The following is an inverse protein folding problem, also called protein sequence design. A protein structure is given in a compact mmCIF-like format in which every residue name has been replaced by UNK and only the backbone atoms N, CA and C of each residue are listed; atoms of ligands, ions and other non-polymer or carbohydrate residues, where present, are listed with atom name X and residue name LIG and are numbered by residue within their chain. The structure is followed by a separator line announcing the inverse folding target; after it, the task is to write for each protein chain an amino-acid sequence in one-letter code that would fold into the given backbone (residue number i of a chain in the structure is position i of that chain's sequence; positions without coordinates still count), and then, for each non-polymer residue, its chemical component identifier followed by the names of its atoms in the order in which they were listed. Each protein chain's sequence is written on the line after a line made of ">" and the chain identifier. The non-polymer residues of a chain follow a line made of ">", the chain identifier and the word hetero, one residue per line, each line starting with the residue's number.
data_IF_405214732907
#
_entry.id   IF_405214732907
#
_cell.length_a   1.000
_cell.length_b   1.000
_cell.length_c   1.000
_cell.angle_alpha   90.00
_cell.angle_beta   90.00
_cell.angle_gamma   90.00
#
_symmetry.space_group_name_H-M   'P 1'
#
loop_
_entity.id
_entity.type
_entity.pdbx_description
1 polymer ?
#
# COMPACT_ATOMS: atom_id res chain seq x y z
N UNK A 1 32.69 -8.83 12.08
CA UNK A 1 32.37 -8.66 13.46
C UNK A 1 31.78 -6.73 13.55
N UNK A 2 31.23 -6.75 12.19
CA UNK A 2 30.36 -5.28 12.23
C UNK A 2 28.83 -6.07 12.38
N UNK A 3 28.63 -7.24 12.17
CA UNK A 3 27.24 -7.64 12.35
C UNK A 3 26.84 -7.99 13.63
N UNK A 4 28.03 -7.43 14.58
CA UNK A 4 27.74 -7.80 15.89
C UNK A 4 26.83 -6.98 16.76
N UNK A 5 27.24 -5.89 16.40
CA UNK A 5 26.79 -4.47 16.68
C UNK A 5 25.32 -3.92 15.93
N UNK A 6 25.01 -4.72 14.90
CA UNK A 6 23.64 -4.55 14.74
C UNK A 6 22.50 -5.58 14.80
N UNK A 7 23.33 -6.78 15.31
CA UNK A 7 22.41 -8.18 15.62
C UNK A 7 21.34 -8.20 16.37
N UNK A 8 20.78 -6.36 17.69
CA UNK A 8 20.11 -6.91 18.00
C UNK A 8 18.97 -5.58 17.36
N UNK A 9 19.51 -5.06 16.81
CA UNK A 9 18.50 -3.70 16.08
C UNK A 9 18.21 -4.90 14.69
N UNK A 10 18.55 -5.71 14.08
CA UNK A 10 18.12 -6.56 13.24
C UNK A 10 17.26 -7.67 13.40
N UNK A 11 17.41 -8.35 14.51
CA UNK A 11 16.66 -9.39 15.28
C UNK A 11 15.28 -8.12 15.61
N UNK A 12 15.19 -7.48 16.27
CA UNK A 12 14.38 -6.45 16.49
C UNK A 12 13.30 -5.99 15.60
N UNK A 13 13.83 -5.44 14.12
CA UNK A 13 13.51 -5.41 12.47
C UNK A 13 12.46 -6.59 12.07
N UNK A 14 13.52 -7.64 12.26
CA UNK A 14 13.06 -9.07 11.86
C UNK A 14 11.61 -9.58 12.63
N UNK A 15 12.00 -9.51 13.99
CA UNK A 15 10.44 -10.13 14.82
C UNK A 15 9.43 -9.11 14.77
N UNK A 16 9.55 -7.59 14.25
CA UNK A 16 8.44 -6.42 13.98
C UNK A 16 8.02 -7.02 12.97
N UNK A 17 8.29 -7.35 11.75
CA UNK A 17 8.00 -7.93 10.35
C UNK A 17 7.38 -9.42 10.47
N UNK A 18 8.00 -10.01 10.86
CA UNK A 18 7.61 -11.27 10.94
C UNK A 18 6.08 -11.16 11.76
N UNK A 19 6.06 -10.77 13.05
CA UNK A 19 4.50 -9.87 13.84
C UNK A 19 3.71 -9.65 12.74
N UNK A 20 3.99 -8.38 11.77
CA UNK A 20 3.29 -7.81 11.20
C UNK A 20 2.68 -8.61 9.79
N UNK A 21 3.37 -9.75 8.86
CA UNK A 21 3.43 -10.71 8.19
C UNK A 21 2.24 -11.65 8.69
N UNK A 22 2.42 -11.87 10.25
CA UNK A 22 1.89 -13.51 10.61
C UNK A 22 0.35 -12.53 11.22
N UNK A 23 0.61 -11.29 11.30
CA UNK A 23 -1.00 -10.64 11.45
C UNK A 23 -2.35 -10.78 10.26
N UNK A 24 -3.16 -11.36 11.08
CA UNK A 24 -4.27 -11.38 9.68
C UNK A 24 -5.37 -10.10 9.35
N UNK A 25 -5.55 -10.13 8.23
CA UNK A 25 -6.18 -9.28 7.56
C UNK A 25 -7.89 -9.58 8.65
N UNK A 26 -8.17 -10.60 9.60
CA UNK A 26 -9.66 -10.32 10.03
C UNK A 26 -10.18 -9.54 11.19
N UNK A 27 -9.10 -8.63 11.92
CA UNK A 27 -9.57 -7.31 11.90
C UNK A 27 -9.80 -6.36 10.98
N UNK A 28 -9.69 -5.71 9.92
CA UNK A 28 -9.93 -5.04 9.08
C UNK A 28 -11.23 -6.10 8.35
N UNK A 29 -11.46 -6.81 8.10
CA UNK A 29 -11.94 -7.54 7.33
C UNK A 29 -13.77 -7.50 8.41
N UNK A 30 -13.86 -7.30 9.63
CA UNK A 30 -14.84 -7.52 10.17
C UNK A 30 -15.00 -6.50 10.61
N UNK A 31 -14.55 -4.86 10.71
CA UNK A 31 -14.73 -3.68 10.57
C UNK A 31 -15.49 -4.02 9.42
N UNK A 32 -14.59 -3.78 8.02
CA UNK A 32 -14.60 -3.23 6.45
C UNK A 32 -16.25 -3.81 6.58
N UNK A 33 -17.05 -4.83 6.89
CA UNK A 33 -18.57 -5.72 6.57
C UNK A 33 -19.24 -4.93 7.68
N UNK A 34 -19.21 -3.87 8.20
CA UNK A 34 -20.17 -2.82 8.98
C UNK A 34 -20.16 -1.56 7.93
N UNK A 35 -19.68 -1.06 6.82
CA UNK A 35 -19.83 -0.12 6.26
C UNK A 35 -20.06 -0.71 5.10
N UNK A 36 -20.28 0.61 3.51
CA UNK A 36 -20.47 0.46 2.44
C UNK A 36 -19.04 0.17 1.86
N UNK A 37 -18.80 -0.99 1.26
CA UNK A 37 -17.06 -1.33 0.73
C UNK A 37 -17.72 -1.80 -0.70
N UNK A 38 -17.43 -0.68 -1.07
CA UNK A 38 -17.80 -0.89 -3.06
C UNK A 38 -16.81 -2.05 -3.77
N UNK A 39 -15.11 -2.21 -3.50
CA UNK A 39 -14.58 -3.01 -3.55
C UNK A 39 -12.97 -3.42 -2.74
N UNK A 40 -12.98 -4.13 -2.00
CA UNK A 40 -11.84 -4.63 -1.35
C UNK A 40 -10.63 -5.81 -2.11
N UNK A 41 -9.40 -5.92 -1.96
CA UNK A 41 -8.31 -6.63 -2.16
C UNK A 41 -7.36 -6.68 -1.37
N UNK A 42 -6.55 -7.85 -0.60
CA UNK A 42 -5.30 -7.96 0.05
C UNK A 42 -4.27 -6.96 -1.30
N UNK A 43 -3.28 -6.66 -0.12
CA UNK A 43 -1.91 -5.67 -0.91
C UNK A 43 -0.85 -6.86 -0.77
N UNK A 44 -0.73 -7.57 -1.84
CA UNK A 44 0.31 -8.70 -2.03
C UNK A 44 1.35 -8.82 -2.64
N UNK A 45 1.75 -9.47 -3.50
CA UNK A 45 3.44 -10.02 -4.49
C UNK A 45 2.97 -8.77 -5.91
N UNK A 46 1.89 -8.26 -6.27
CA UNK A 46 1.87 -6.63 -6.98
C UNK A 46 1.79 -5.68 -6.61
N UNK A 47 2.19 -5.81 -5.33
CA UNK A 47 2.61 -4.51 -4.29
C UNK A 47 0.90 -3.50 -4.48
N UNK A 48 1.09 -2.33 -4.07
CA UNK A 48 0.12 -1.32 -3.51
C UNK A 48 -0.25 -0.64 -4.92
N UNK A 49 0.16 -0.43 -5.84
CA UNK A 49 0.30 -0.14 -7.36
C UNK A 49 -0.89 -1.14 -8.29
N UNK A 50 0.33 -2.08 -8.12
CA UNK A 50 -0.46 -3.38 -8.89
C UNK A 50 -1.89 -3.87 -8.96
N UNK A 51 -2.09 -3.59 -7.07
CA UNK A 51 -3.11 -4.48 -6.77
C UNK A 51 -4.43 -3.21 -6.79
N UNK A 52 -4.00 -1.86 -7.06
CA UNK A 52 -5.15 -0.58 -6.85
C UNK A 52 -5.26 -0.58 -8.89
N UNK A 53 -4.36 -0.65 -9.50
CA UNK A 53 -4.54 -1.02 -11.30
C UNK A 53 -5.35 -1.92 -11.79
N UNK A 54 -5.54 -3.15 -10.62
CA UNK A 54 -6.72 -4.10 -11.09
C UNK A 54 -7.48 -4.20 -10.83
N UNK A 55 -7.65 -3.44 -9.46
CA UNK A 55 -9.08 -2.57 -8.95
C UNK A 55 -9.84 -1.89 -9.76
N UNK A 56 -8.96 -0.37 -10.20
CA UNK A 56 -9.00 0.42 -11.01
C UNK A 56 -9.69 -0.45 -12.57
N UNK A 57 -9.13 -0.96 -13.08
CA UNK A 57 -9.66 -1.88 -14.15
C UNK A 57 -11.17 -2.66 -13.82
N UNK A 58 -10.82 -3.54 -13.41
CA UNK A 58 -11.86 -4.14 -13.31
C UNK A 58 -13.46 -3.57 -12.76
N UNK A 59 -13.27 -2.23 -11.84
CA UNK A 59 -14.13 -1.56 -11.47
C UNK A 59 -14.45 -0.05 -12.95
N UNK A 60 -13.86 -0.03 -13.80
CA UNK A 60 -14.06 0.91 -14.62
C UNK A 60 -13.80 2.49 -14.31
N UNK A 61 -13.12 2.51 -13.11
CA UNK A 61 -12.90 3.94 -12.64
C UNK A 61 -11.32 4.29 -12.69
N UNK A 62 -11.11 5.60 -11.99
CA UNK A 62 -9.86 6.05 -11.72
C UNK A 62 -9.87 5.52 -10.47
N UNK A 63 -8.67 5.22 -9.91
CA UNK A 63 -7.88 5.32 -8.48
C UNK A 63 -7.08 6.20 -8.26
N UNK A 64 -6.89 7.22 -7.50
CA UNK A 64 -5.81 8.31 -7.52
C UNK A 64 -4.68 7.88 -5.80
N UNK A 65 -3.77 7.81 -5.80
CA UNK A 65 -2.91 7.20 -4.59
C UNK A 65 -2.34 8.26 -4.47
N UNK A 66 -2.61 8.89 -3.05
CA UNK A 66 -1.52 9.61 -2.45
C UNK A 66 -0.66 9.68 -1.57
N UNK A 67 0.57 9.46 -2.46
CA UNK A 67 2.01 8.78 -1.98
C UNK A 67 2.27 8.80 -0.55
N UNK A 68 2.25 10.70 -0.35
CA UNK A 68 2.42 10.97 1.14
C UNK A 68 2.05 10.42 2.14
N UNK A 69 0.79 9.57 1.96
CA UNK A 69 -0.36 9.16 3.02
C UNK A 69 -0.50 7.62 3.17
N UNK A 70 0.66 7.00 2.38
CA UNK A 70 0.79 5.92 2.19
C UNK A 70 1.79 5.07 3.40
N UNK A 71 1.17 4.58 4.36
CA UNK A 71 2.34 4.09 5.96
C UNK A 71 2.98 2.85 4.98
N UNK A 72 4.44 3.54 5.55
CA UNK A 72 5.63 2.72 5.31
C UNK A 72 6.55 2.31 6.49
N UNK A 73 7.26 1.33 6.21
CA UNK A 73 8.57 1.08 7.48
C UNK A 73 9.38 2.24 6.88
N UNK A 74 9.59 3.39 8.87
CA UNK A 74 11.26 4.06 7.94
C UNK A 74 12.45 3.47 6.99
N UNK A 75 12.97 2.49 7.44
CA UNK A 75 14.14 1.86 6.91
C UNK A 75 13.87 1.83 5.60
N UNK A 76 12.50 1.04 5.32
CA UNK A 76 12.33 0.78 4.03
C UNK A 76 12.59 2.21 2.65
N UNK A 77 12.38 3.59 3.70
CA UNK A 77 12.87 4.65 2.45
C UNK A 77 13.95 4.59 2.68
N UNK A 78 15.43 4.27 3.62
CA UNK A 78 16.86 4.61 3.31
C UNK A 78 17.41 3.45 2.43
N UNK A 79 16.52 1.65 2.41
CA UNK A 79 17.26 1.16 1.65
C UNK A 79 16.68 1.17 0.18
N UNK A 80 15.69 1.84 -0.36
CA UNK A 80 14.99 2.71 -1.16
C UNK A 80 16.03 3.19 -1.90
N UNK A 81 16.25 4.54 -1.43
CA UNK A 81 17.03 5.67 -1.70
C UNK A 81 18.56 4.54 -1.77
N UNK A 82 18.95 3.94 -1.43
CA UNK A 82 20.25 3.13 -1.88
C UNK A 82 20.18 2.44 -3.08
N UNK A 83 19.17 2.43 -3.68
CA UNK A 83 18.74 1.08 -4.78
C UNK A 83 18.55 0.14 -4.46
N UNK A 84 18.18 -0.57 -2.95
CA UNK A 84 18.04 -1.66 -2.74
C UNK A 84 16.40 -2.08 -2.76
N UNK A 85 16.22 -2.55 -3.72
CA UNK A 85 15.12 -2.74 -4.52
C UNK A 85 14.52 -4.23 -4.55
N UNK A 86 13.78 -5.05 -4.61
CA UNK A 86 13.21 -6.24 -5.22
C UNK A 86 13.21 -6.08 -6.24
N UNK A 87 13.71 -7.67 -6.80
CA UNK A 87 13.70 -7.57 -8.53
C UNK A 87 11.98 -7.62 -8.75
N UNK A 88 10.95 -8.07 -7.70
CA UNK A 88 10.06 -8.16 -8.11
C UNK A 88 9.08 -6.56 -8.44
N UNK A 89 9.43 -5.42 -7.73
CA UNK A 89 9.14 -4.32 -7.65
C UNK A 89 9.25 -3.81 -9.36
N UNK A 90 10.66 -4.24 -10.16
CA UNK A 90 10.65 -3.81 -11.52
C UNK A 90 9.72 -4.44 -12.05
N UNK A 91 9.34 -5.52 -11.76
CA UNK A 91 8.09 -6.49 -12.67
C UNK A 91 6.73 -6.17 -12.60
N UNK A 92 6.40 -5.71 -10.67
CA UNK A 92 5.02 -5.32 -10.83
C UNK A 92 5.05 -3.29 -11.90
N UNK A 93 6.33 -2.86 -11.58
CA UNK A 93 6.72 -1.50 -12.36
C UNK A 93 6.00 -1.96 -13.75
N UNK A 94 6.82 -2.85 -14.53
CA UNK A 94 6.53 -3.40 -16.04
C UNK A 94 5.24 -3.02 -16.46
N UNK A 95 4.73 -4.00 -15.71
CA UNK A 95 2.82 -4.24 -15.71
C UNK A 95 1.99 -3.23 -15.59
N UNK A 96 2.17 -2.57 -14.79
CA UNK A 96 1.15 -1.47 -14.05
C UNK A 96 1.53 -0.26 -14.64
N UNK A 97 2.75 0.12 -15.03
CA UNK A 97 3.05 1.65 -15.83
C UNK A 97 2.67 2.17 -17.09
N UNK A 98 1.97 1.45 -17.76
CA UNK A 98 1.15 2.09 -19.08
C UNK A 98 -0.03 2.13 -18.82
N UNK A 99 -0.79 1.88 -17.64
CA UNK A 99 -1.69 2.84 -17.01
C UNK A 99 -1.94 3.48 -15.51
N UNK A 100 -0.41 3.90 -15.60
CA UNK A 100 -0.27 5.21 -14.19
C UNK A 100 0.13 5.98 -14.70
N UNK A 101 -0.21 7.25 -14.27
CA UNK A 101 0.10 8.55 -14.58
C UNK A 101 0.72 9.28 -13.22
N UNK A 102 2.19 9.45 -12.65
CA UNK A 102 2.51 10.32 -11.74
C UNK A 102 2.12 11.56 -11.95
N UNK A 103 1.66 12.65 -11.67
CA UNK A 103 1.37 13.98 -11.26
C UNK A 103 2.20 14.26 -9.64
N UNK A 104 2.57 15.76 -10.10
CA UNK A 104 3.50 16.35 -9.07
C UNK A 104 4.82 15.66 -8.80
N UNK A 105 5.69 16.35 -8.00
CA UNK A 105 6.84 15.52 -7.47
C UNK A 105 6.83 14.37 -6.60
N UNK A 106 6.60 13.61 -7.08
CA UNK A 106 6.90 11.72 -6.55
C UNK A 106 7.86 11.37 -6.58
N UNK A 107 8.72 11.22 -5.90
CA UNK A 107 9.80 10.73 -5.77
C UNK A 107 10.38 9.07 -6.44
N UNK A 108 11.33 8.92 -7.20
CA UNK A 108 11.74 7.67 -7.74
C UNK A 108 11.80 7.03 -6.43
N UNK A 109 12.17 7.04 -5.31
CA UNK A 109 12.19 6.32 -4.29
C UNK A 109 10.89 5.96 -3.51
N UNK A 110 9.97 6.91 -3.38
CA UNK A 110 8.84 6.67 -3.23
C UNK A 110 7.85 5.95 -4.24
N UNK A 111 8.13 6.19 -5.67
CA UNK A 111 7.63 5.25 -6.54
C UNK A 111 8.03 3.57 -6.51
N UNK A 112 9.15 3.03 -6.15
CA UNK A 112 9.89 1.86 -5.93
C UNK A 112 9.14 1.34 -4.69
N UNK A 113 9.07 2.27 -3.53
CA UNK A 113 8.17 2.04 -2.51
C UNK A 113 6.84 1.32 -2.63
N UNK A 114 6.45 1.82 -3.30
CA UNK A 114 5.13 1.94 -3.64
C UNK A 114 4.68 0.50 -4.92
N UNK A 115 5.94 -0.07 -5.61
CA UNK A 115 5.69 -0.86 -6.57
C UNK A 115 6.60 -1.95 -5.64
N UNK A 116 6.88 -2.55 -4.44
CA UNK A 116 7.53 -3.20 -3.35
C UNK A 116 6.64 -4.73 -3.03
N UNK A 117 7.13 -5.43 -3.54
CA UNK A 117 5.99 -6.44 -2.99
C UNK A 117 5.97 -6.74 -1.82
N UNK A 118 4.94 -7.36 -1.27
CA UNK A 118 4.32 -7.40 0.04
C UNK A 118 3.86 -8.99 0.14
N UNK A 119 4.26 -9.45 1.34
CA UNK A 119 3.61 -10.44 1.53
C UNK A 119 2.81 -10.58 2.35
N UNK A 120 2.38 -9.78 2.95
CA UNK A 120 0.97 -9.26 3.71
C UNK A 120 1.13 -7.93 3.85
N UNK A 121 0.72 -7.37 3.22
CA UNK A 121 0.50 -5.62 2.75
C UNK A 121 -0.85 -5.12 3.82
N UNK A 122 -2.25 -5.90 4.60
CA UNK A 122 -3.08 -5.12 4.56
C UNK A 122 -4.18 -5.43 3.56
N UNK A 123 -5.22 -5.05 3.89
CA UNK A 123 -6.40 -4.68 2.91
C UNK A 123 -6.46 -3.23 2.48
N UNK A 124 -6.47 -3.36 0.92
CA UNK A 124 -6.98 -1.94 -0.06
C UNK A 124 -8.78 -1.84 -0.30
N UNK A 125 -9.07 -1.04 0.21
CA UNK A 125 -10.91 -1.14 -0.03
C UNK A 125 -11.04 0.84 -0.36
N UNK A 126 -12.44 0.26 -1.43
CA UNK A 126 -12.88 1.83 -1.46
C UNK A 126 -14.12 1.88 -0.74
N UNK A 127 -13.95 2.59 -0.10
CA UNK A 127 -15.39 2.80 0.55
C UNK A 127 -16.06 4.04 0.55
N UNK A 128 -17.62 3.88 0.20
CA UNK A 128 -18.68 4.91 0.18
C UNK A 128 -17.97 6.22 0.59
N UNK A 129 -17.80 7.08 0.30
CA UNK A 129 -17.71 9.05 1.15
C UNK A 129 -18.31 9.08 2.09
N UNK A 130 -19.62 9.01 2.55
CA UNK A 130 -20.27 8.45 4.03
C UNK A 130 -20.11 8.02 4.75
N UNK A 131 -19.20 6.68 4.78
CA UNK A 131 -19.02 5.89 5.79
C UNK A 131 -17.62 6.10 6.08
N UNK A 132 -16.54 6.44 4.79
CA UNK A 132 -15.40 6.59 4.56
C UNK A 132 -14.60 7.16 6.16
N UNK A 133 -14.88 8.41 7.08
CA UNK A 133 -14.70 9.10 8.06
C UNK A 133 -14.56 7.88 9.14
N UNK A 134 -15.86 7.42 9.33
CA UNK A 134 -16.05 6.58 10.81
C UNK A 134 -15.58 5.17 10.47
N UNK A 135 -15.86 4.17 9.37
CA UNK A 135 -14.67 3.27 9.32
C UNK A 135 -13.52 3.41 8.96
N UNK A 136 -12.53 4.64 8.75
CA UNK A 136 -11.34 4.66 9.06
C UNK A 136 -11.12 4.97 10.41
N UNK A 137 -11.83 5.72 11.27
CA UNK A 137 -11.63 6.25 12.94
C UNK A 137 -11.41 3.86 13.66
N UNK A 138 -13.05 3.85 13.02
CA UNK A 138 -12.91 2.76 13.87
C UNK A 138 -11.64 1.35 13.09
N UNK A 139 -11.09 1.59 12.21
CA UNK A 139 -9.90 0.85 11.88
C UNK A 139 -8.36 1.42 12.47
N UNK A 140 -8.72 2.73 12.98
CA UNK A 140 -7.40 2.85 13.98
C UNK A 140 -7.34 2.46 15.02
N UNK A 141 -8.51 2.67 15.65
CA UNK A 141 -8.43 1.88 17.16
C UNK A 141 -8.13 0.27 17.52
N UNK A 142 -7.91 0.27 15.75
CA UNK A 142 -7.83 -1.97 16.13
C UNK A 142 -6.12 -2.06 15.62
N UNK A 143 -6.27 -0.79 14.38
CA UNK A 143 -4.82 -0.92 13.11
C UNK A 143 -4.63 0.51 13.04
N UNK A 144 -3.29 0.94 14.16
CA UNK A 144 -3.21 2.46 13.98
C UNK A 144 -2.69 2.66 12.87
N UNK A 145 -1.98 1.70 12.04
CA UNK A 145 -1.37 2.13 10.60
C UNK A 145 -2.41 2.22 9.41
N UNK A 146 -3.69 2.47 10.30
CA UNK A 146 -4.36 2.06 8.72
C UNK A 146 -4.51 3.79 8.46
N UNK A 147 -4.43 4.22 6.79
CA UNK A 147 -5.01 5.31 6.49
C UNK A 147 -5.53 5.42 5.44
N UNK A 148 -6.08 6.84 5.00
CA UNK A 148 -6.56 7.04 3.76
C UNK A 148 -5.91 7.10 2.56
N UNK A 149 -5.20 6.36 1.68
CA UNK A 149 -4.59 6.40 0.69
C UNK A 149 -4.47 6.75 -0.26
N UNK A 150 -5.70 7.07 -0.74
CA UNK A 150 -6.22 8.07 -2.10
C UNK A 150 -7.94 8.22 -1.76
N UNK A 151 -8.30 8.40 -3.38
CA UNK A 151 -9.87 8.26 -3.51
C UNK A 151 -10.22 7.71 -4.87
N UNK A 152 -11.27 7.35 -5.10
CA UNK A 152 -11.92 7.15 -6.36
C UNK A 152 -12.80 8.02 -7.43
N UNK A 153 -12.29 8.26 -8.75
CA UNK A 153 -13.02 8.83 -9.75
C UNK A 153 -13.82 8.43 -10.89
N UNK A 154 -14.53 8.64 -11.71
CA UNK A 154 -15.24 8.49 -12.61
C UNK A 154 -14.06 8.15 -13.55
N UNK A 155 -14.00 7.49 -14.56
CA UNK A 155 -12.80 7.04 -15.55
C UNK A 155 -12.35 7.63 -16.40
N UNK A 156 -11.02 8.23 -15.85
CA UNK A 156 -9.83 9.35 -16.43
C UNK A 156 -9.34 9.09 -17.32
N UNK A 157 -8.42 9.48 -18.38
CA UNK A 157 -7.00 8.97 -19.18
C UNK A 157 -6.81 7.46 -19.00
N UNK A 158 -6.14 7.40 -17.67
CA UNK A 158 -5.47 6.53 -16.97
C UNK A 158 -5.84 5.77 -15.94
N UNK A 159 -6.03 4.74 -15.54
CA UNK A 159 -6.71 4.04 -14.26
C UNK A 159 -6.10 4.42 -13.17
N UNK A 160 -4.67 4.12 -13.32
CA UNK A 160 -4.08 5.17 -11.63
C UNK A 160 -3.43 6.45 -12.11
N UNK A 161 -3.47 7.32 -10.73
CA UNK A 161 -2.83 8.65 -10.90
C UNK A 161 -2.49 8.59 -9.37
N UNK A 162 -0.96 8.82 -9.46
CA UNK A 162 -0.17 8.70 -8.60
C UNK A 162 0.36 10.39 -7.63
N UNK A 163 0.06 10.42 -6.88
CA UNK A 163 -0.01 12.12 -6.44
C UNK A 163 0.43 12.17 -4.98
#
# INVERSE_FOLDING_TARGET
>A
SACLVGSEMCIRDRDRIYRQMATLNRAARDIMVKYRVHSCTDVTGFALLGHSFEMAQGSGCTVHIQSGNVPFHPEAWDLAAMGLIPAGAYRNRDFAQKGVTVRGDVSRTMQDLLYDPQTSGGLLMAVDPADAAACLRELRDSIPAASQVGYVTEKEENWLILE
#
